data_IF_990215642032
#
_entry.id   IF_990215642032
#
_cell.length_a   1.000
_cell.length_b   1.000
_cell.length_c   1.000
_cell.angle_alpha   90.00
_cell.angle_beta   90.00
_cell.angle_gamma   90.00
#
_symmetry.space_group_name_H-M   'P 1'
#
loop_
_entity.id
_entity.type
_entity.pdbx_description
1 polymer ?
#
# COMPACT_ATOMS: atom_id res chain seq x y z
N UNK A 1 12.22 14.54 22.77
CA UNK A 1 11.31 14.48 22.10
C UNK A 1 9.96 14.43 22.42
N UNK A 2 8.89 14.99 23.11
CA UNK A 2 7.93 14.63 23.81
C UNK A 2 6.78 14.63 23.01
N UNK A 3 5.64 13.50 23.14
CA UNK A 3 4.21 14.66 22.02
C UNK A 3 3.65 15.65 22.93
N UNK A 4 2.41 16.46 22.15
CA UNK A 4 1.58 16.62 23.76
C UNK A 4 0.83 15.93 23.93
N UNK A 5 0.27 16.10 25.05
CA UNK A 5 -0.69 15.13 25.90
C UNK A 5 -1.83 14.68 24.99
N UNK A 6 -2.42 13.87 24.79
CA UNK A 6 -3.56 13.08 24.43
C UNK A 6 -4.22 12.24 25.70
N UNK A 7 -5.68 12.47 25.17
CA UNK A 7 -6.24 11.55 25.92
C UNK A 7 -6.10 9.83 25.10
N UNK A 8 -6.72 8.52 25.81
CA UNK A 8 -6.27 7.67 25.20
C UNK A 8 -7.49 6.74 25.46
N UNK A 9 -8.18 5.86 24.41
CA UNK A 9 -9.08 4.74 24.66
C UNK A 9 -8.93 3.51 24.05
N UNK A 10 -9.29 2.47 24.52
CA UNK A 10 -8.68 1.32 23.91
C UNK A 10 -10.40 0.35 23.16
N UNK A 11 -11.25 0.08 22.48
CA UNK A 11 -12.09 0.06 22.26
C UNK A 11 -11.97 -1.56 22.38
N UNK A 12 -13.11 -2.16 22.31
CA UNK A 12 -12.83 -3.53 22.01
C UNK A 12 -13.76 -4.24 21.14
N UNK A 13 -14.36 -3.63 20.47
CA UNK A 13 -14.99 -3.18 19.02
C UNK A 13 -14.76 -2.19 18.01
N UNK A 14 -15.60 -2.92 16.52
CA UNK A 14 -15.22 -1.50 15.91
C UNK A 14 -16.14 -0.49 15.67
N UNK A 15 -17.25 -1.56 16.54
CA UNK A 15 -18.71 -0.08 16.84
C UNK A 15 -18.49 0.71 17.68
N UNK A 16 -17.56 0.23 19.00
CA UNK A 16 -16.66 1.01 20.27
C UNK A 16 -15.50 2.28 19.55
N UNK A 17 -14.62 1.85 18.65
CA UNK A 17 -13.90 2.48 18.00
C UNK A 17 -14.90 3.45 17.15
N UNK A 18 -15.61 3.00 15.90
CA UNK A 18 -16.63 3.98 15.42
C UNK A 18 -17.17 5.12 16.44
N UNK A 19 -17.75 5.11 17.50
CA UNK A 19 -18.82 5.68 18.05
C UNK A 19 -17.53 6.49 19.05
N UNK A 20 -16.27 6.06 19.46
CA UNK A 20 -15.53 7.29 20.33
C UNK A 20 -14.64 8.11 19.00
N UNK A 21 -14.58 7.85 17.54
CA UNK A 21 -14.36 8.69 16.13
C UNK A 21 -15.06 9.85 16.19
N UNK A 22 -16.82 8.87 16.45
CA UNK A 22 -17.46 10.06 16.03
C UNK A 22 -18.07 11.59 17.20
N UNK A 23 -17.84 10.81 18.70
CA UNK A 23 -17.95 11.97 19.33
C UNK A 23 -16.81 12.48 19.27
N UNK A 24 -15.07 12.23 19.46
CA UNK A 24 -14.15 13.39 19.46
C UNK A 24 -14.16 14.00 17.62
N UNK A 25 -15.07 13.46 16.53
CA UNK A 25 -14.47 14.28 15.83
C UNK A 25 -12.99 14.37 15.24
N UNK A 26 -12.85 15.58 14.49
CA UNK A 26 -11.42 15.76 13.94
C UNK A 26 -10.17 15.89 14.66
N UNK A 27 -10.54 16.59 16.49
CA UNK A 27 -9.93 15.76 17.29
C UNK A 27 -8.86 14.39 17.73
N UNK A 28 -9.60 13.12 17.01
CA UNK A 28 -9.06 12.04 17.60
C UNK A 28 -8.42 11.79 16.11
N UNK A 29 -7.35 10.80 16.47
CA UNK A 29 -6.78 10.10 15.59
C UNK A 29 -6.78 7.97 16.14
N UNK A 30 -7.18 7.80 15.04
CA UNK A 30 -6.65 5.98 15.29
C UNK A 30 -5.32 5.98 15.35
N UNK A 31 -4.98 5.28 16.55
CA UNK A 31 -4.06 4.03 17.05
C UNK A 31 -3.51 3.20 16.69
N UNK A 32 -2.98 1.84 15.10
CA UNK A 32 -2.94 1.17 14.91
C UNK A 32 -1.46 0.67 15.15
N UNK A 33 -0.57 0.36 14.82
CA UNK A 33 0.73 -0.25 14.60
C UNK A 33 1.67 1.18 15.66
N UNK A 34 1.62 2.53 15.10
CA UNK A 34 1.91 3.38 15.72
C UNK A 34 3.28 3.88 14.90
N UNK A 35 3.89 3.18 14.12
CA UNK A 35 5.11 3.23 13.28
C UNK A 35 5.13 4.53 12.51
N UNK A 36 3.75 5.36 12.01
CA UNK A 36 4.01 6.79 11.28
C UNK A 36 3.62 7.51 12.07
N UNK A 37 2.46 7.41 13.03
CA UNK A 37 1.50 8.08 14.15
C UNK A 37 2.62 8.51 14.98
N UNK A 38 3.02 7.57 15.80
CA UNK A 38 3.86 8.10 17.22
C UNK A 38 5.10 9.20 16.70
N UNK A 39 5.69 8.65 15.51
CA UNK A 39 6.72 9.57 15.14
C UNK A 39 6.37 10.98 15.01
N UNK A 40 5.23 11.02 14.27
CA UNK A 40 4.74 12.34 13.98
C UNK A 40 4.32 13.04 15.32
N UNK A 41 4.12 12.35 16.27
CA UNK A 41 3.43 13.04 17.72
C UNK A 41 4.63 13.26 18.44
N UNK A 42 5.54 12.60 18.10
CA UNK A 42 7.19 12.89 19.10
C UNK A 42 7.70 14.07 18.38
N UNK A 43 7.76 14.17 17.24
CA UNK A 43 8.07 15.44 15.91
C UNK A 43 7.11 16.99 15.97
N UNK A 44 5.89 16.51 16.85
CA UNK A 44 4.39 17.71 16.88
C UNK A 44 4.34 17.94 15.20
N UNK A 45 3.79 17.41 14.70
CA UNK A 45 3.99 17.33 13.21
C UNK A 45 2.41 17.07 13.34
N UNK A 46 1.24 16.46 14.94
CA UNK A 46 -0.23 16.26 14.60
C UNK A 46 -0.25 16.02 15.78
N UNK A 47 -1.34 16.70 16.71
CA UNK A 47 -1.66 17.02 17.46
C UNK A 47 -2.81 16.54 18.05
N UNK A 48 -3.35 15.23 18.03
CA UNK A 48 -4.93 14.89 18.55
C UNK A 48 -5.49 14.94 20.19
N UNK A 49 -6.59 15.16 20.57
CA UNK A 49 -6.35 15.40 21.45
C UNK A 49 -7.25 14.01 22.07
N UNK A 50 -7.34 12.89 21.32
CA UNK A 50 -7.38 11.77 21.44
C UNK A 50 -7.04 10.91 20.68
N UNK A 51 -6.26 9.72 21.23
CA UNK A 51 -6.19 8.34 20.47
C UNK A 51 -7.07 6.81 20.94
N UNK A 52 -7.37 6.53 19.38
CA UNK A 52 -8.44 5.38 19.50
C UNK A 52 -7.77 4.34 18.96
N UNK A 53 -7.10 3.52 20.10
CA UNK A 53 -6.35 2.18 20.25
C UNK A 53 -7.06 0.82 19.31
N UNK A 54 -6.74 0.63 17.89
CA UNK A 54 -7.55 -0.42 17.55
C UNK A 54 -6.96 -1.99 18.04
N UNK A 55 -5.82 -1.93 19.41
CA UNK A 55 -5.02 -3.35 19.33
C UNK A 55 -5.47 -4.41 19.45
N UNK A 56 -6.60 -3.85 20.27
CA UNK A 56 -7.37 -4.98 21.52
C UNK A 56 -8.45 -5.93 20.08
N UNK A 57 -9.01 -5.38 19.07
CA UNK A 57 -10.26 -5.39 18.49
C UNK A 57 -10.11 -6.62 17.79
N UNK A 58 -10.18 -7.72 17.78
CA UNK A 58 -9.77 -9.12 17.38
C UNK A 58 -10.63 -9.20 15.86
N UNK A 59 -11.44 -8.88 15.71
CA UNK A 59 -12.10 -8.74 14.38
C UNK A 59 -11.05 -8.07 13.78
N UNK A 60 -10.47 -7.17 13.50
CA UNK A 60 -9.60 -6.33 12.88
C UNK A 60 -8.15 -6.78 12.32
N UNK A 61 -8.12 -8.90 12.69
CA UNK A 61 -6.80 -9.42 12.28
C UNK A 61 -7.03 -10.33 11.73
N UNK A 62 -6.40 -10.84 11.02
CA UNK A 62 -6.17 -12.69 10.53
C UNK A 62 -6.26 -12.28 9.15
N UNK A 63 -6.29 -13.25 8.65
CA UNK A 63 -6.61 -13.91 6.90
C UNK A 63 -6.98 -14.63 6.53
N UNK A 64 -8.35 -14.75 6.06
CA UNK A 64 -9.08 -15.72 5.29
C UNK A 64 -9.54 -15.95 3.85
N UNK A 65 -10.15 -16.60 3.21
CA UNK A 65 -10.43 -16.69 1.54
C UNK A 65 -12.04 -16.59 1.83
N UNK A 66 -12.18 -15.60 1.10
CA UNK A 66 -13.73 -15.57 0.61
C UNK A 66 -13.89 -15.70 -0.69
N UNK A 67 -14.17 -16.73 -1.30
CA UNK A 67 -14.63 -17.28 -2.48
C UNK A 67 -13.22 -16.71 -3.77
N UNK A 68 -13.09 -15.65 -4.74
CA UNK A 68 -12.01 -15.61 -4.93
C UNK A 68 -11.12 -14.75 -4.70
N UNK A 69 -11.86 -14.25 -3.77
CA UNK A 69 -11.07 -13.26 -2.76
C UNK A 69 -10.23 -13.56 -1.52
N UNK A 70 -8.97 -12.90 -1.27
CA UNK A 70 -8.35 -12.87 0.35
C UNK A 70 -8.96 -11.52 0.58
N UNK A 71 -9.40 -12.04 2.13
CA UNK A 71 -9.02 -10.94 2.89
C UNK A 71 -8.56 -10.69 4.39
N UNK A 72 -7.87 -9.59 4.42
CA UNK A 72 -6.81 -9.44 5.33
C UNK A 72 -7.51 -8.37 6.68
N UNK A 73 -7.50 -8.87 7.46
CA UNK A 73 -7.69 -7.96 8.75
C UNK A 73 -6.68 -6.18 8.97
N UNK A 74 -7.12 -5.41 8.96
CA UNK A 74 -6.52 -4.13 8.67
C UNK A 74 -5.68 -3.82 10.02
N UNK A 75 -5.76 -4.48 11.42
CA UNK A 75 -4.53 -4.82 12.00
C UNK A 75 -3.68 -5.95 11.87
N UNK A 76 -3.64 -6.45 11.02
CA UNK A 76 -2.63 -7.92 10.56
C UNK A 76 -1.43 -6.82 10.50
N UNK A 77 -0.49 -7.50 11.20
CA UNK A 77 0.83 -6.67 11.19
C UNK A 77 1.70 -6.88 9.49
N UNK A 78 2.29 -6.24 9.64
CA UNK A 78 3.48 -6.68 8.39
C UNK A 78 4.39 -7.66 8.47
N UNK A 79 5.08 -7.93 10.00
CA UNK A 79 5.49 -9.57 9.96
C UNK A 79 4.11 -10.62 9.68
N UNK A 80 3.27 -10.57 10.10
CA UNK A 80 1.98 -11.71 10.29
C UNK A 80 1.90 -11.70 8.48
N UNK A 81 1.66 -10.22 7.74
CA UNK A 81 1.27 -10.58 6.22
C UNK A 81 2.21 -11.49 5.46
N UNK A 82 3.99 -11.03 5.98
CA UNK A 82 4.60 -12.47 5.48
C UNK A 82 4.56 -13.69 5.65
N UNK A 83 4.33 -13.91 6.82
CA UNK A 83 4.92 -15.12 7.68
C UNK A 83 3.19 -16.00 6.89
N UNK A 84 1.98 -15.17 6.96
CA UNK A 84 0.71 -15.80 6.82
C UNK A 84 0.76 -16.93 5.44
N UNK A 85 0.53 -17.95 5.49
CA UNK A 85 0.51 -19.07 4.31
C UNK A 85 -0.81 -19.08 2.79
N UNK A 86 -1.59 -18.01 3.11
CA UNK A 86 -2.94 -17.87 2.39
C UNK A 86 -2.29 -16.91 1.39
N UNK A 87 -1.86 -15.92 2.03
CA UNK A 87 -1.02 -14.39 1.70
C UNK A 87 0.12 -15.08 0.54
N UNK A 88 0.93 -16.27 1.09
CA UNK A 88 1.86 -16.37 0.11
C UNK A 88 1.33 -17.01 -0.57
N UNK A 89 0.21 -17.72 -0.60
CA UNK A 89 -0.04 -18.65 -1.93
C UNK A 89 -1.09 -17.43 -3.02
N UNK A 90 -1.46 -16.46 -2.67
CA UNK A 90 -2.72 -15.64 -3.44
C UNK A 90 -2.73 -14.94 -3.03
N UNK A 91 -1.17 -13.82 -2.74
CA UNK A 91 -0.92 -12.85 -2.84
C UNK A 91 0.19 -12.09 -2.81
N UNK A 92 1.30 -13.14 -3.60
CA UNK A 92 2.62 -12.95 -3.43
C UNK A 92 3.17 -11.61 -3.55
N UNK A 93 2.93 -11.00 -4.82
CA UNK A 93 3.43 -9.50 -4.87
C UNK A 93 2.94 -8.50 -3.32
N UNK A 94 2.19 -8.82 -2.59
CA UNK A 94 2.00 -8.19 -0.95
C UNK A 94 3.29 -8.59 -0.20
N UNK A 95 3.24 -9.93 -0.07
CA UNK A 95 4.40 -10.82 0.61
C UNK A 95 5.54 -9.95 0.39
N UNK A 96 5.93 -9.97 -0.90
CA UNK A 96 7.36 -9.33 -1.73
C UNK A 96 7.56 -7.87 -1.42
N UNK A 97 6.64 -6.99 -1.56
CA UNK A 97 6.64 -5.58 -1.31
C UNK A 97 6.82 -5.42 0.49
N UNK A 98 6.00 -6.06 1.14
CA UNK A 98 6.22 -6.37 2.74
C UNK A 98 7.34 -6.08 3.19
N UNK A 99 8.26 -7.61 2.78
CA UNK A 99 9.40 -7.58 2.85
C UNK A 99 10.83 -6.62 2.78
N UNK A 100 10.33 -5.50 2.36
CA UNK A 100 11.03 -4.15 2.11
C UNK A 100 10.86 -2.79 2.81
N UNK A 101 9.69 -3.26 3.66
CA UNK A 101 9.35 -2.58 4.57
C UNK A 101 9.60 -2.29 5.98
N UNK A 102 10.38 -0.98 6.14
CA UNK A 102 10.93 -0.85 7.12
C UNK A 102 12.09 -1.73 7.63
N UNK A 103 12.26 -1.68 9.05
CA UNK A 103 13.26 -2.85 9.73
C UNK A 103 12.02 -4.16 10.19
N UNK A 104 12.80 -4.91 11.21
CA UNK A 104 11.75 -6.24 11.36
C UNK A 104 10.85 -5.58 12.67
N UNK A 105 11.46 -4.31 13.66
CA UNK A 105 10.61 -3.76 14.40
C UNK A 105 9.96 -2.92 14.12
N UNK A 106 9.76 -2.79 13.07
CA UNK A 106 9.04 -1.60 12.49
C UNK A 106 7.70 -2.68 11.79
N UNK A 107 8.22 -4.18 11.42
CA UNK A 107 7.23 -5.36 11.00
C UNK A 107 6.51 -5.81 11.73
N UNK A 108 6.56 -5.86 12.97
CA UNK A 108 6.31 -6.79 14.32
C UNK A 108 4.80 -5.70 14.53
N UNK A 109 4.86 -4.26 14.36
CA UNK A 109 4.02 -3.61 14.64
C UNK A 109 3.09 -2.61 13.87
N UNK A 110 3.97 -2.30 12.62
CA UNK A 110 3.26 -2.09 11.91
C UNK A 110 2.28 -2.57 11.21
N UNK A 111 1.06 -2.23 10.92
CA UNK A 111 -0.58 -2.75 9.78
C UNK A 111 -0.21 -2.65 8.55
N UNK A 112 -1.36 -3.33 8.04
CA UNK A 112 -1.39 -3.01 6.26
C UNK A 112 -2.16 -1.83 6.22
N UNK A 113 -3.45 -2.63 7.00
CA UNK A 113 -4.84 -1.00 7.02
C UNK A 113 -3.55 0.64 7.84
N UNK A 114 -2.93 0.47 8.85
CA UNK A 114 -2.19 1.22 9.01
C UNK A 114 -1.80 2.03 8.23
N UNK A 115 -0.55 1.24 7.62
CA UNK A 115 -0.21 1.80 5.85
C UNK A 115 -0.75 2.21 5.01
N UNK A 116 -1.85 1.57 4.69
CA UNK A 116 -2.90 2.21 3.00
C UNK A 116 -3.55 3.27 4.29
N UNK A 117 -4.12 3.63 5.38
CA UNK A 117 -4.78 4.67 5.72
C UNK A 117 -3.90 5.71 5.79
N UNK A 118 -2.60 5.88 6.54
CA UNK A 118 -1.62 6.45 6.26
C UNK A 118 -1.57 7.28 4.94
N UNK A 119 -1.60 6.11 3.98
CA UNK A 119 -1.64 7.65 2.73
C UNK A 119 -0.51 8.10 2.05
N UNK A 120 0.94 7.61 2.68
CA UNK A 120 2.00 8.40 2.25
C UNK A 120 2.68 7.77 0.76
N UNK A 121 2.75 8.65 0.01
CA UNK A 121 2.95 8.30 -1.33
C UNK A 121 4.43 7.45 -1.91
N UNK A 122 5.20 7.70 -0.75
CA UNK A 122 6.36 6.89 -0.43
C UNK A 122 6.29 5.41 0.07
N UNK A 123 5.00 5.42 0.56
CA UNK A 123 5.05 3.83 1.19
C UNK A 123 4.91 2.73 -0.27
N UNK A 124 5.39 1.54 -0.10
CA UNK A 124 5.37 0.89 -0.49
C UNK A 124 3.74 0.12 -1.09
N UNK A 125 2.93 -0.18 0.13
CA UNK A 125 2.15 -1.25 0.15
C UNK A 125 0.63 -0.57 -0.73
N UNK A 126 0.52 1.09 -0.94
CA UNK A 126 -0.87 1.77 -1.56
C UNK A 126 -0.10 1.38 -2.95
N UNK A 127 0.48 1.48 -3.65
CA UNK A 127 0.80 0.82 -4.88
C UNK A 127 0.49 -0.67 -5.34
N UNK A 128 0.98 -1.34 -4.81
CA UNK A 128 1.02 -2.89 -4.54
C UNK A 128 -0.49 -3.39 -4.10
N UNK A 129 -1.18 -2.60 -3.25
CA UNK A 129 -2.62 -3.14 -3.15
C UNK A 129 -3.80 -2.53 -4.64
N UNK A 130 -3.08 -1.15 -4.92
CA UNK A 130 -3.64 -0.90 -6.40
C UNK A 130 -3.23 -1.71 -7.67
N UNK A 131 -1.84 -2.48 -7.72
CA UNK A 131 -2.01 -2.90 -8.94
C UNK A 131 -2.65 -4.41 -8.75
N UNK A 132 -3.13 -5.15 -7.70
CA UNK A 132 -3.58 -6.31 -7.23
C UNK A 132 -5.05 -5.88 -7.36
N UNK A 133 -5.62 -4.81 -8.34
CA UNK A 133 -7.15 -4.32 -7.60
C UNK A 133 -7.69 -4.36 -6.32
N UNK A 134 -6.91 -4.63 -5.54
CA UNK A 134 -7.90 -4.29 -4.16
C UNK A 134 -8.65 -3.44 -3.57
N UNK A 135 -9.35 -3.85 -2.56
CA UNK A 135 -10.65 -2.81 -2.20
C UNK A 135 -10.31 -2.89 -0.26
N UNK A 136 -10.64 -1.50 0.18
CA UNK A 136 -10.57 -1.32 1.77
C UNK A 136 -11.74 -1.74 1.80
N UNK A 137 -11.98 -1.79 3.08
CA UNK A 137 -13.96 -2.09 3.92
C UNK A 137 -13.19 -0.86 5.10
N UNK A 138 -14.27 -0.11 4.58
CA UNK A 138 -14.58 0.95 5.58
C UNK A 138 -15.47 0.88 6.73
N UNK A 139 -16.05 1.48 8.19
CA UNK A 139 -16.51 1.29 8.83
C UNK A 139 -16.94 2.56 9.56
N UNK A 140 -17.94 3.44 9.61
CA UNK A 140 -18.20 4.16 10.06
C UNK A 140 -19.85 4.41 10.76
N UNK A 141 -20.11 5.05 11.31
CA UNK A 141 -21.37 5.70 12.10
C UNK A 141 -22.72 5.03 11.24
N UNK A 142 -22.24 5.45 9.71
CA UNK A 142 -23.48 5.08 9.08
C UNK A 142 -23.51 3.33 8.05
N UNK A 143 -22.53 2.57 8.95
CA UNK A 143 -22.32 1.09 8.94
C UNK A 143 -20.96 0.81 7.76
N UNK A 144 -20.54 -0.05 7.35
CA UNK A 144 -19.74 -0.14 6.44
C UNK A 144 -19.57 -0.19 4.69
N UNK A 145 -18.67 0.15 4.52
CA UNK A 145 -18.66 0.60 2.93
C UNK A 145 -17.49 0.01 2.53
N UNK A 146 -17.64 -0.46 0.78
CA UNK A 146 -16.42 -0.89 0.14
C UNK A 146 -15.64 0.21 -0.27
N UNK A 147 -14.58 0.51 -0.63
CA UNK A 147 -14.22 1.17 -1.68
C UNK A 147 -12.76 0.84 -2.55
N UNK A 148 -13.01 0.61 -3.62
CA UNK A 148 -11.64 0.62 -4.42
C UNK A 148 -10.31 1.20 -4.37
N UNK A 149 -9.25 0.55 -4.15
CA UNK A 149 -8.18 0.76 -4.09
C UNK A 149 -7.76 2.35 -4.63
N UNK A 150 -8.19 2.17 -6.54
CA UNK A 150 -8.00 3.36 -7.39
C UNK A 150 -8.75 4.48 -7.04
N UNK A 151 -9.77 4.15 -5.97
CA UNK A 151 -10.61 5.18 -5.41
C UNK A 151 -10.22 5.75 -3.73
N UNK A 152 -9.46 5.34 -3.39
CA UNK A 152 -9.16 5.27 -1.72
C UNK A 152 -8.37 6.57 -1.57
N UNK A 153 -7.17 6.86 -2.25
CA UNK A 153 -6.12 7.53 -2.35
C UNK A 153 -6.30 8.86 -2.87
N UNK A 154 -7.15 10.12 -2.26
CA UNK A 154 -7.56 10.76 -2.86
C UNK A 154 -6.41 12.09 -3.31
N UNK A 155 -5.33 12.07 -2.04
CA UNK A 155 -3.96 12.66 -2.12
C UNK A 155 -3.30 13.27 -1.23
N UNK A 156 -2.07 13.56 -1.20
CA UNK A 156 -1.11 13.69 0.09
C UNK A 156 -1.26 13.21 1.10
N UNK A 157 -1.27 11.88 2.07
CA UNK A 157 -1.56 11.95 3.28
C UNK A 157 -3.27 11.82 3.34
N UNK A 158 -3.51 11.79 2.55
CA UNK A 158 -5.55 11.91 2.05
C UNK A 158 -5.95 10.68 1.48
N UNK A 159 -7.06 10.37 2.32
CA UNK A 159 -7.94 8.97 1.79
C UNK A 159 -9.43 9.75 1.29
N UNK A 160 -10.06 8.97 1.25
CA UNK A 160 -11.58 8.81 1.06
C UNK A 160 -12.45 8.44 2.20
N UNK A 161 -11.03 8.13 3.07
CA UNK A 161 -11.85 7.83 4.76
C UNK A 161 -12.83 9.35 5.18
N UNK A 162 -14.13 9.51 5.87
CA UNK A 162 -14.50 10.02 6.50
C UNK A 162 -13.55 10.05 7.71
N UNK A 163 -13.86 11.70 8.62
CA UNK A 163 -13.16 11.54 10.01
C UNK A 163 -13.56 10.41 10.90
N UNK A 164 -15.15 9.97 10.73
CA UNK A 164 -15.11 9.07 11.98
C UNK A 164 -15.39 7.28 11.06
N UNK A 165 -14.93 7.43 10.58
CA UNK A 165 -14.63 6.28 9.73
C UNK A 165 -13.29 5.23 10.11
N UNK A 166 -13.13 3.93 10.14
CA UNK A 166 -11.53 3.44 10.43
C UNK A 166 -11.92 2.22 8.87
N UNK A 167 -10.54 1.88 8.91
CA UNK A 167 -10.15 0.46 7.57
C UNK A 167 -10.49 -1.04 8.65
N UNK A 168 -11.41 -1.16 8.33
CA UNK A 168 -11.29 -3.02 8.42
C UNK A 168 -11.23 -4.20 8.30
N UNK A 169 -10.73 -4.01 6.67
CA UNK A 169 -10.73 -5.38 6.36
C UNK A 169 -9.48 -4.73 4.85
N UNK A 170 -8.57 -5.37 4.45
CA UNK A 170 -8.05 -5.02 2.89
C UNK A 170 -8.62 -6.47 2.35
N UNK A 171 -9.56 -6.23 1.12
CA UNK A 171 -9.87 -7.36 -0.02
C UNK A 171 -8.92 -7.17 -0.93
N UNK A 172 -8.41 -8.46 -1.64
CA UNK A 172 -7.41 -8.57 -2.76
C UNK A 172 -7.51 -9.95 -3.39
N UNK A 173 -8.01 -9.25 -4.78
CA UNK A 173 -8.46 -11.10 -5.82
C UNK A 173 -7.13 -11.79 -5.72
N UNK A 174 -7.49 -13.06 -5.56
CA UNK A 174 -6.52 -14.20 -5.59
C UNK A 174 -5.59 -13.96 -6.73
N UNK A 175 -4.18 -13.71 -6.70
CA UNK A 175 -3.43 -13.56 -8.12
C UNK A 175 -3.29 -15.10 -9.22
N UNK A 176 -4.04 -15.85 -8.79
CA UNK A 176 -3.92 -17.32 -9.99
C UNK A 176 -2.86 -17.66 -10.45
N UNK A 177 -2.72 -17.25 -11.77
CA UNK A 177 -1.60 -17.44 -12.68
C UNK A 177 -0.98 -16.40 -13.20
N UNK A 178 -1.05 -15.29 -12.24
CA UNK A 178 -0.34 -13.88 -12.53
C UNK A 178 1.31 -14.24 -12.24
N UNK A 179 2.34 -13.89 -12.73
CA UNK A 179 3.50 -13.61 -12.30
C UNK A 179 3.53 -12.46 -11.48
N UNK A 180 4.62 -11.93 -10.50
CA UNK A 180 4.84 -10.82 -10.11
C UNK A 180 6.47 -10.24 -9.34
N UNK A 181 6.46 -9.12 -9.72
CA UNK A 181 7.49 -8.86 -8.98
C UNK A 181 7.29 -7.34 -7.83
N UNK A 182 8.08 -7.12 -7.32
CA UNK A 182 8.54 -6.25 -6.50
C UNK A 182 9.62 -5.57 -6.37
N UNK A 183 9.78 -4.35 -7.40
CA UNK A 183 11.17 -4.04 -7.96
C UNK A 183 11.38 -2.52 -6.97
N UNK A 184 12.24 -2.00 -5.76
CA UNK A 184 12.21 -1.36 -5.29
C UNK A 184 13.95 -0.16 -5.50
N UNK A 185 13.67 1.00 -5.64
CA UNK A 185 15.14 1.61 -5.28
C UNK A 185 14.85 2.22 -3.99
N UNK A 186 15.63 2.56 -3.25
CA UNK A 186 15.56 3.16 -1.71
C UNK A 186 17.44 3.70 -1.52
N UNK A 187 17.98 4.58 -1.15
CA UNK A 187 18.93 5.03 -0.59
C UNK A 187 19.62 4.13 0.21
N UNK A 188 19.08 4.33 1.28
CA UNK A 188 19.62 3.05 2.52
C UNK A 188 18.84 2.21 2.69
N UNK A 189 19.62 1.34 3.53
CA UNK A 189 18.93 -0.05 3.48
C UNK A 189 17.06 0.54 4.36
N UNK A 190 15.96 -0.74 4.78
CA UNK A 190 15.00 -0.40 4.74
C UNK A 190 14.08 0.93 4.73
N UNK A 191 14.47 2.22 3.74
CA UNK A 191 14.21 3.48 3.76
C UNK A 191 12.74 3.07 2.99
N UNK A 192 12.23 4.25 3.02
CA UNK A 192 11.26 4.76 2.23
C UNK A 192 11.68 4.29 0.21
N UNK A 193 11.01 4.17 -0.46
CA UNK A 193 11.05 4.01 -1.58
C UNK A 193 11.32 5.61 -2.71
N UNK A 194 12.60 5.71 -3.20
CA UNK A 194 12.69 6.99 -4.06
C UNK A 194 11.49 6.43 -5.39
N UNK A 195 11.63 5.36 -5.39
CA UNK A 195 10.62 4.77 -6.71
C UNK A 195 10.63 3.49 -6.30
N UNK A 196 9.46 2.76 -6.46
CA UNK A 196 9.12 1.60 -6.12
C UNK A 196 8.12 1.09 -7.22
N UNK A 197 8.19 -0.38 -7.90
CA UNK A 197 7.53 -0.76 -8.51
C UNK A 197 6.92 -1.88 -8.62
N UNK A 198 5.57 -2.15 -8.63
CA UNK A 198 4.20 -3.55 -8.07
C UNK A 198 4.17 -4.20 -9.54
N UNK A 199 4.13 -5.22 -10.11
CA UNK A 199 4.13 -5.68 -11.65
C UNK A 199 3.21 -6.75 -10.94
N UNK A 200 2.29 -6.91 -11.93
CA UNK A 200 1.82 -8.71 -11.85
C UNK A 200 1.82 -8.38 -13.50
N UNK A 201 1.90 -10.05 -14.26
CA UNK A 201 2.33 -9.97 -15.64
C UNK A 201 1.11 -11.19 -16.23
N UNK A 202 0.75 -11.49 -16.99
CA UNK A 202 0.44 -12.68 -17.59
C UNK A 202 1.16 -12.56 -19.03
N UNK A 203 1.75 -13.92 -19.04
CA UNK A 203 2.63 -14.20 -20.18
C UNK A 203 2.31 -15.99 -20.85
N UNK A 204 2.59 -15.26 -22.15
CA UNK A 204 2.73 -16.75 -23.11
C UNK A 204 3.89 -16.93 -23.45
N UNK A 205 4.41 -17.81 -23.02
CA UNK A 205 6.27 -18.15 -23.40
C UNK A 205 7.02 -16.47 -22.68
N UNK A 206 7.43 -15.68 -24.01
CA UNK A 206 8.16 -14.56 -24.15
C UNK A 206 6.91 -13.64 -24.45
N UNK A 207 5.68 -13.45 -24.54
CA UNK A 207 4.86 -12.43 -24.67
C UNK A 207 4.04 -12.65 -23.93
N UNK A 208 4.24 -10.67 -23.39
CA UNK A 208 2.86 -10.69 -22.27
C UNK A 208 1.53 -10.21 -22.90
N UNK A 209 0.28 -10.69 -22.28
CA UNK A 209 -0.72 -10.80 -22.65
C UNK A 209 -1.43 -9.70 -22.25
N UNK A 210 -1.54 -9.44 -20.72
CA UNK A 210 -1.42 -8.88 -19.65
C UNK A 210 -0.79 -8.18 -18.79
N UNK A 211 -0.63 -6.80 -18.28
CA UNK A 211 0.15 -6.17 -17.38
C UNK A 211 -0.55 -5.45 -16.15
N UNK A 212 0.20 -5.44 -14.82
CA UNK A 212 -0.63 -4.56 -13.73
C UNK A 212 0.39 -3.77 -13.38
N UNK A 213 0.87 -2.54 -13.63
CA UNK A 213 2.05 -1.82 -12.68
C UNK A 213 1.29 -0.82 -11.84
N UNK A 214 1.28 -0.75 -10.50
CA UNK A 214 1.54 -0.12 -9.49
C UNK A 214 2.82 1.06 -9.52
N UNK A 215 2.83 2.22 -9.22
CA UNK A 215 4.04 3.18 -8.49
C UNK A 215 4.10 3.65 -7.41
N UNK A 216 4.74 3.67 -7.10
CA UNK A 216 5.55 4.01 -5.26
C UNK A 216 6.06 5.34 -5.69
N UNK A 217 5.16 6.26 -5.04
CA UNK A 217 6.57 7.73 -5.40
C UNK A 217 6.35 8.56 -6.29
N UNK A 218 5.60 8.25 -7.26
CA UNK A 218 5.56 8.90 -8.48
C UNK A 218 4.31 10.14 -9.10
N UNK A 219 3.50 10.21 -7.80
CA UNK A 219 2.68 11.83 -7.56
C UNK A 219 2.41 11.74 -5.73
N UNK A 220 1.50 12.47 -6.46
CA UNK A 220 0.50 12.53 -4.67
C UNK A 220 -0.08 11.81 -4.03
N UNK A 221 -0.63 10.26 -4.89
CA UNK A 221 -1.20 9.29 -4.35
C UNK A 221 -0.50 8.18 -5.14
N UNK A 222 -0.26 7.11 -4.55
CA UNK A 222 0.17 5.80 -5.57
C UNK A 222 -0.92 5.87 -7.10
N UNK A 223 0.16 5.02 -8.34
CA UNK A 223 -0.32 5.47 -9.56
C UNK A 223 -0.66 4.06 -9.90
N UNK A 224 -1.21 4.16 -10.89
CA UNK A 224 -1.29 2.84 -12.11
C UNK A 224 -0.73 3.22 -13.33
N UNK A 225 0.27 2.55 -13.82
CA UNK A 225 0.86 3.27 -15.29
C UNK A 225 0.35 2.70 -16.32
N UNK A 226 -0.77 3.13 -16.65
CA UNK A 226 -1.76 2.51 -17.66
C UNK A 226 -1.25 2.59 -18.87
N UNK A 227 -0.33 3.51 -19.53
CA UNK A 227 0.14 3.72 -20.45
C UNK A 227 1.32 2.91 -20.55
N UNK A 228 1.88 2.49 -20.05
CA UNK A 228 2.99 0.92 -19.59
C UNK A 228 2.22 -0.32 -19.66
N UNK A 229 1.12 -0.19 -19.09
CA UNK A 229 0.17 -0.97 -19.27
C UNK A 229 -0.29 -2.13 -20.63
N UNK A 230 -0.87 -0.75 -21.62
CA UNK A 230 -1.22 -0.67 -22.59
C UNK A 230 0.30 -0.59 -23.84
N UNK A 231 0.96 -0.16 -23.32
CA UNK A 231 2.28 -0.70 -24.20
C UNK A 231 2.96 -2.06 -24.04
N UNK A 232 2.55 -2.50 -23.00
CA UNK A 232 2.89 -3.84 -22.38
C UNK A 232 2.17 -4.95 -23.28
N UNK A 233 0.85 -4.93 -23.91
CA UNK A 233 -0.09 -5.72 -24.17
C UNK A 233 0.33 -6.21 -25.92
N UNK A 234 0.86 -7.47 -25.77
CA UNK A 234 1.06 -8.36 -26.80
C UNK A 234 2.86 -8.24 -27.08
N UNK A 235 3.75 -7.02 -26.43
CA UNK A 235 4.74 -6.96 -26.19
C UNK A 235 5.70 -8.49 -26.16
N UNK A 236 6.83 -8.76 -27.33
CA UNK A 236 7.89 -9.71 -26.50
C UNK A 236 8.81 -9.48 -26.44
N UNK A 237 9.35 -10.36 -25.20
CA UNK A 237 10.95 -10.08 -25.10
C UNK A 237 11.83 -9.18 -25.01
N UNK A 238 12.66 -8.97 -24.52
CA UNK A 238 13.50 -7.90 -23.61
C UNK A 238 13.24 -6.79 -24.15
N UNK A 239 13.63 -6.69 -25.48
CA UNK A 239 13.58 -5.22 -25.55
C UNK A 239 11.84 -4.54 -26.47
N UNK A 240 11.08 -5.07 -26.37
CA UNK A 240 9.91 -4.68 -26.56
C UNK A 240 9.12 -4.12 -25.13
N UNK A 241 9.64 -5.40 -23.70
CA UNK A 241 9.81 -4.33 -23.22
C UNK A 241 10.33 -3.04 -22.17
N UNK A 242 11.55 -3.65 -22.76
CA UNK A 242 12.26 -1.87 -22.72
C UNK A 242 11.45 -0.94 -23.72
N UNK A 243 11.03 -0.73 -24.65
CA UNK A 243 10.45 -0.21 -25.57
C UNK A 243 9.06 0.43 -24.30
N UNK A 244 8.27 -0.62 -24.34
CA UNK A 244 7.35 0.01 -23.07
C UNK A 244 7.15 0.44 -21.98
N UNK A 245 8.29 -0.02 -20.87
CA UNK A 245 8.68 0.78 -19.98
C UNK A 245 8.83 2.13 -19.78
N UNK A 246 9.49 2.34 -21.23
CA UNK A 246 9.28 3.81 -21.16
C UNK A 246 8.20 4.80 -20.63
N UNK A 247 7.22 4.28 -20.83
CA UNK A 247 6.07 4.85 -21.03
C UNK A 247 5.13 4.76 -19.24
N UNK A 248 6.16 4.22 -18.29
CA UNK A 248 5.62 3.99 -17.01
C UNK A 248 6.32 5.51 -16.06
N UNK A 249 6.88 6.67 -16.98
CA UNK A 249 6.64 7.77 -16.06
C UNK A 249 5.59 8.94 -17.33
N UNK A 250 4.69 8.23 -17.99
CA UNK A 250 3.80 8.96 -18.78
C UNK A 250 2.43 9.32 -17.61
N UNK A 251 2.39 10.92 -17.31
CA UNK A 251 0.90 10.78 -16.91
C UNK A 251 1.82 11.39 -15.18
N UNK A 252 2.60 10.75 -15.17
CA UNK A 252 3.27 10.93 -13.79
C UNK A 252 3.62 12.77 -13.25
N UNK A 253 3.81 12.83 -11.47
CA UNK A 253 4.26 13.63 -11.69
C UNK A 253 5.28 13.87 -10.02
N UNK A 254 5.88 12.98 -10.24
CA UNK A 254 6.76 13.33 -9.13
C UNK A 254 7.68 14.45 -8.18
N UNK A 255 7.24 14.41 -6.93
CA UNK A 255 8.24 15.50 -6.44
C UNK A 255 9.44 15.50 -6.29
N UNK A 256 10.24 16.63 -5.93
CA UNK A 256 11.75 16.79 -5.68
C UNK A 256 11.75 16.75 -4.21
N UNK A 257 12.75 15.87 -3.61
CA UNK A 257 13.01 15.86 -2.06
C UNK A 257 14.49 15.04 -1.82
N UNK A 258 14.51 15.55 -0.76
CA UNK A 258 16.43 14.55 -0.36
C UNK A 258 16.31 13.84 -0.99
N UNK A 259 15.23 12.41 -1.25
CA UNK A 259 15.65 11.23 -1.38
C UNK A 259 16.20 10.85 -3.17
N UNK A 260 14.94 11.95 -3.75
CA UNK A 260 15.80 12.15 -5.66
C UNK A 260 14.96 13.13 -6.00
N UNK A 261 15.30 14.06 -7.01
CA UNK A 261 14.51 14.84 -7.95
C UNK A 261 13.52 14.46 -8.81
N UNK A 262 12.56 14.90 -9.11
CA UNK A 262 11.53 14.62 -9.97
C UNK A 262 12.17 13.62 -11.45
N UNK A 263 13.58 14.59 -11.90
CA UNK A 263 13.43 13.72 -13.33
C UNK A 263 14.31 12.33 -12.87
N UNK A 264 14.88 12.27 -11.50
CA UNK A 264 15.76 10.93 -11.54
C UNK A 264 14.63 10.17 -11.27
N UNK A 265 13.52 10.73 -10.70
CA UNK A 265 12.53 9.40 -10.34
C UNK A 265 11.90 8.96 -11.61
N UNK A 266 11.33 9.68 -12.57
CA UNK A 266 11.09 9.64 -13.92
C UNK A 266 11.73 8.64 -14.46
N UNK A 267 13.00 8.96 -14.84
CA UNK A 267 14.00 7.92 -15.24
C UNK A 267 14.32 6.71 -14.56
N UNK A 268 14.07 6.36 -13.16
CA UNK A 268 14.10 4.98 -12.53
C UNK A 268 12.71 4.44 -12.60
N UNK A 269 11.70 4.97 -12.74
CA UNK A 269 10.13 4.71 -13.00
C UNK A 269 10.50 3.61 -14.53
N UNK A 270 11.43 4.39 -15.40
CA UNK A 270 11.22 3.38 -16.53
C UNK A 270 12.30 2.17 -16.58
N UNK A 271 13.44 2.22 -15.79
CA UNK A 271 14.87 1.63 -15.92
C UNK A 271 13.95 0.43 -14.82
N UNK A 272 13.12 -0.02 -13.73
CA UNK A 272 12.80 -0.21 -12.52
C UNK A 272 11.58 -1.46 -13.14
N UNK A 273 10.63 -0.19 -13.87
CA UNK A 273 9.58 -0.97 -14.36
C UNK A 273 9.84 -2.16 -15.85
N UNK A 274 10.73 -1.77 -16.50
CA UNK A 274 11.20 -2.70 -17.31
C UNK A 274 12.05 -4.36 -16.20
N UNK A 275 13.05 -3.74 -15.58
CA UNK A 275 13.38 -4.66 -14.27
C UNK A 275 12.18 -5.97 -14.01
N UNK A 276 11.30 -4.85 -13.37
CA UNK A 276 10.02 -5.49 -12.75
C UNK A 276 9.46 -6.64 -13.40
N UNK A 277 9.03 -6.26 -14.67
CA UNK A 277 8.41 -6.43 -15.88
C UNK A 277 9.16 -8.05 -16.14
N UNK A 278 10.38 -8.06 -16.61
CA UNK A 278 11.12 -9.16 -16.94
C UNK A 278 10.94 -10.29 -15.99
N UNK A 279 11.10 -9.58 -14.87
CA UNK A 279 11.35 -10.93 -13.28
C UNK A 279 10.45 -11.54 -13.25
N UNK A 280 8.89 -10.43 -13.42
CA UNK A 280 7.52 -11.10 -13.25
C UNK A 280 7.55 -12.28 -13.81
N UNK A 281 7.52 -11.92 -15.37
CA UNK A 281 7.47 -12.89 -16.91
C UNK A 281 8.50 -13.88 -16.51
N UNK A 282 9.46 -14.04 -15.88
CA UNK A 282 10.29 -15.32 -15.86
C UNK A 282 11.13 -15.45 -16.68
N UNK A 283 11.71 -13.79 -17.02
CA UNK A 283 12.33 -13.74 -18.46
C UNK A 283 14.01 -12.94 -17.88
N UNK A 284 14.27 -12.86 -16.33
CA UNK A 284 15.34 -12.63 -15.78
C UNK A 284 16.27 -13.36 -15.52
#
# INVERSE_FOLDING_TARGET
MIPAAFDYTRPESVDEAVRALAEAGEDAKVLAGGQSLLTMLRLRLAFPELLVDLGRIAELRGVREDGDTLVIGAMTTHHDVIADPLVRRHAGLLVRATETVGDPAVRHRGTLGGSLAHADPAADLPAVVLALDGELVAAGPRGRRTIPAREFFTDYLQTALSPDELVVEVRIPKSGDWGFHYEKFQRVAQGWAAVGVAVLVRADGSRISEARIGLTNMGSTPLRATAAEAALAGAEGPEEVARAAVAAAEGTRPTSDLSASAEYREHLARVLTRRAVLAAAGSA
#
